data_IF_476549435051
#
_entry.id   IF_476549435051
#
_cell.length_a   1.000
_cell.length_b   1.000
_cell.length_c   1.000
_cell.angle_alpha   90.00
_cell.angle_beta   90.00
_cell.angle_gamma   90.00
#
_symmetry.space_group_name_H-M   'P 1'
#
loop_
_entity.id
_entity.type
_entity.pdbx_description
1 polymer ?
#
# COMPACT_ATOMS: atom_id res chain seq x y z
N UNK A 1 -1.72 21.83 -34.26
CA UNK A 1 -2.52 21.53 -32.78
C UNK A 1 -3.52 20.47 -32.94
N UNK A 2 -3.36 19.67 -31.54
CA UNK A 2 -4.33 18.15 -31.78
C UNK A 2 -5.79 19.09 -31.56
N UNK A 3 -6.93 18.76 -31.94
CA UNK A 3 -8.22 19.00 -31.32
C UNK A 3 -8.67 18.93 -29.61
N UNK A 4 -8.88 19.12 -28.67
CA UNK A 4 -9.06 18.76 -27.08
C UNK A 4 -10.64 18.17 -27.28
N UNK A 5 -10.45 16.47 -27.68
CA UNK A 5 -11.59 15.49 -27.41
C UNK A 5 -11.76 15.83 -25.99
N UNK A 6 -13.13 15.60 -25.48
CA UNK A 6 -14.17 16.43 -24.87
C UNK A 6 -14.23 17.40 -23.29
N UNK A 7 -14.28 17.49 -22.28
CA UNK A 7 -14.46 19.10 -21.83
C UNK A 7 -13.02 20.05 -21.82
N UNK A 8 -13.70 21.04 -22.69
CA UNK A 8 -12.81 21.92 -22.68
C UNK A 8 -12.86 23.29 -21.60
N UNK A 9 -11.77 23.22 -21.41
CA UNK A 9 -11.26 24.42 -19.22
C UNK A 9 -10.95 25.44 -20.19
N UNK A 10 -11.64 26.71 -20.43
CA UNK A 10 -10.90 27.67 -20.67
C UNK A 10 -10.79 29.33 -19.70
N UNK A 11 -9.52 29.27 -19.69
CA UNK A 11 -9.28 30.33 -18.97
C UNK A 11 -9.69 31.58 -19.01
N UNK A 12 -10.30 32.40 -17.98
CA UNK A 12 -10.67 33.09 -18.24
C UNK A 12 -10.54 34.71 -18.31
N UNK A 13 -8.71 34.39 -17.97
CA UNK A 13 -8.01 35.66 -17.85
C UNK A 13 -7.00 36.04 -19.02
N UNK A 14 -6.90 34.68 -20.12
CA UNK A 14 -6.29 34.72 -21.04
C UNK A 14 -6.77 34.15 -22.44
N UNK A 15 -6.83 35.30 -23.41
CA UNK A 15 -7.81 35.11 -24.29
C UNK A 15 -7.54 33.65 -25.71
N UNK A 16 -6.74 33.45 -25.70
CA UNK A 16 -6.29 31.81 -26.15
C UNK A 16 -5.47 30.33 -25.03
N UNK A 17 -5.91 30.30 -24.34
CA UNK A 17 -5.74 29.51 -23.27
C UNK A 17 -7.04 28.21 -22.68
N UNK A 18 -6.71 27.19 -23.09
CA UNK A 18 -7.49 26.24 -22.99
C UNK A 18 -6.88 25.21 -22.27
N UNK A 19 -7.44 24.48 -21.18
CA UNK A 19 -6.62 22.94 -21.04
C UNK A 19 -8.12 21.83 -21.33
N UNK A 20 -7.47 20.70 -21.87
CA UNK A 20 -8.55 19.25 -21.69
C UNK A 20 -8.20 19.44 -19.73
N UNK A 21 -9.07 18.07 -19.85
CA UNK A 21 -9.75 17.79 -18.60
C UNK A 21 -8.40 17.36 -17.75
N UNK A 22 -7.42 16.95 -18.41
CA UNK A 22 -6.16 15.98 -18.05
C UNK A 22 -5.29 16.85 -17.70
N UNK A 23 -5.07 17.57 -18.30
CA UNK A 23 -4.05 19.34 -18.06
C UNK A 23 -5.00 20.18 -17.26
N UNK A 24 -6.03 20.38 -17.01
CA UNK A 24 -6.15 21.40 -16.00
C UNK A 24 -6.23 20.80 -14.31
N UNK A 25 -6.45 19.42 -14.52
CA UNK A 25 -6.16 18.91 -12.97
C UNK A 25 -4.94 18.87 -12.66
N UNK A 26 -3.85 18.59 -13.93
CA UNK A 26 -2.97 17.63 -13.55
C UNK A 26 -1.38 18.92 -13.77
N UNK A 27 -1.92 20.24 -14.54
CA UNK A 27 -0.61 21.05 -14.93
C UNK A 27 -1.66 22.25 -14.13
N UNK A 28 -0.40 23.39 -13.54
CA UNK A 28 -0.75 24.31 -13.30
C UNK A 28 -0.12 25.67 -14.05
N UNK A 29 -1.85 26.23 -14.01
CA UNK A 29 -1.69 27.61 -14.88
C UNK A 29 -1.41 28.56 -13.52
N UNK A 30 -1.15 30.10 -14.61
CA UNK A 30 -1.21 31.13 -13.18
C UNK A 30 -1.72 30.95 -12.24
N UNK A 31 -1.48 31.14 -11.19
CA UNK A 31 -2.04 30.94 -9.93
C UNK A 31 -3.41 32.19 -9.21
N UNK A 32 -3.71 33.53 -9.91
CA UNK A 32 -4.86 34.34 -10.30
C UNK A 32 -5.52 33.90 -10.94
N UNK A 33 -5.36 33.18 -12.17
CA UNK A 33 -6.25 32.75 -13.50
C UNK A 33 -7.51 31.89 -13.47
N UNK A 34 -8.32 32.08 -13.44
CA UNK A 34 -9.37 31.01 -13.38
C UNK A 34 -10.21 30.30 -14.57
N UNK A 35 -10.57 29.03 -14.79
CA UNK A 35 -11.15 29.02 -15.95
C UNK A 35 -12.76 28.26 -15.73
N UNK A 36 -13.24 28.59 -16.90
CA UNK A 36 -14.68 27.77 -17.07
C UNK A 36 -14.59 26.47 -18.23
N UNK A 37 -15.35 25.43 -17.29
CA UNK A 37 -15.96 24.31 -17.80
C UNK A 37 -16.73 24.43 -19.01
N UNK A 38 -16.61 24.09 -19.76
CA UNK A 38 -17.51 23.75 -21.68
C UNK A 38 -17.84 22.29 -22.15
N UNK A 39 -18.48 21.38 -21.75
CA UNK A 39 -18.44 19.85 -22.01
C UNK A 39 -18.75 19.79 -23.47
N UNK A 40 -19.35 21.21 -24.36
CA UNK A 40 -19.87 20.89 -25.66
C UNK A 40 -19.92 22.09 -26.00
N UNK A 41 -19.78 22.20 -27.49
CA UNK A 41 -19.72 23.34 -28.39
C UNK A 41 -21.28 24.09 -28.25
N UNK A 42 -21.07 25.54 -28.10
CA UNK A 42 -21.85 26.12 -27.48
C UNK A 42 -22.55 26.09 -26.13
N UNK A 43 -22.76 25.40 -25.47
CA UNK A 43 -23.12 25.57 -24.17
C UNK A 43 -22.37 26.35 -23.27
N UNK A 44 -23.18 26.83 -22.46
CA UNK A 44 -22.57 27.98 -21.68
C UNK A 44 -21.66 27.79 -20.34
N UNK A 45 -20.30 28.41 -20.47
CA UNK A 45 -19.58 27.85 -19.51
C UNK A 45 -19.54 27.53 -17.97
N UNK A 46 -19.73 26.38 -17.28
CA UNK A 46 -19.65 26.27 -15.86
C UNK A 46 -18.23 26.99 -15.09
N UNK A 47 -18.59 27.96 -14.02
CA UNK A 47 -17.10 28.37 -13.66
C UNK A 47 -16.87 26.92 -13.09
N UNK A 48 -15.44 26.41 -12.82
CA UNK A 48 -14.56 25.64 -12.16
C UNK A 48 -13.58 26.17 -11.47
N UNK A 49 -13.20 26.88 -10.96
CA UNK A 49 -12.42 27.63 -10.37
C UNK A 49 -10.48 27.51 -11.23
N UNK A 50 -9.27 27.05 -10.49
CA UNK A 50 -7.96 27.05 -10.54
C UNK A 50 -8.11 26.08 -11.36
N UNK A 51 -6.52 25.79 -11.97
CA UNK A 51 -5.92 24.65 -12.66
C UNK A 51 -4.90 24.23 -11.41
N UNK A 52 -4.67 22.68 -11.16
CA UNK A 52 -3.53 22.45 -10.55
C UNK A 52 -4.24 21.95 -8.87
N UNK A 53 -5.75 22.01 -8.85
CA UNK A 53 -6.36 21.92 -7.57
C UNK A 53 -5.80 20.66 -6.95
N UNK A 54 -5.12 19.56 -8.42
CA UNK A 54 -5.33 18.28 -7.83
C UNK A 54 -3.51 17.95 -7.82
N UNK A 55 -2.93 18.54 -6.71
CA UNK A 55 -1.82 18.46 -6.33
C UNK A 55 -1.65 18.72 -4.56
N UNK A 56 -2.36 18.76 -4.27
CA UNK A 56 -2.70 18.81 -2.55
C UNK A 56 -2.32 16.82 -2.75
N UNK A 57 -1.24 16.53 -2.19
CA UNK A 57 -0.79 14.82 -1.95
C UNK A 57 -2.20 14.85 -1.11
N UNK A 58 -2.84 13.48 -1.41
CA UNK A 58 -3.42 12.70 -0.59
C UNK A 58 -2.65 11.95 0.60
N UNK A 59 -1.68 12.64 1.16
CA UNK A 59 -0.67 11.99 1.69
C UNK A 59 -1.25 12.15 3.22
N UNK A 60 -2.20 12.87 3.64
CA UNK A 60 -3.11 13.34 5.23
C UNK A 60 -4.08 12.03 5.19
N UNK A 61 -4.60 11.60 4.40
CA UNK A 61 -5.82 10.67 4.65
C UNK A 61 -5.68 9.43 4.59
N UNK A 62 -3.90 8.78 4.08
CA UNK A 62 -3.83 7.18 3.88
C UNK A 62 -3.12 7.00 5.49
N UNK A 63 -2.45 7.72 6.06
CA UNK A 63 -2.09 7.50 7.21
C UNK A 63 -2.82 5.98 8.27
N UNK A 64 -2.24 5.00 8.95
CA UNK A 64 -2.62 3.92 9.34
C UNK A 64 -3.91 3.30 8.53
N UNK A 65 -3.80 3.50 7.34
CA UNK A 65 -4.35 2.67 5.81
C UNK A 65 -4.20 1.55 5.75
N UNK A 66 -4.53 0.39 6.06
CA UNK A 66 -4.34 -0.87 5.27
C UNK A 66 -4.27 -0.91 3.35
N UNK A 67 -3.23 -1.55 3.37
CA UNK A 67 -2.99 -1.75 2.02
C UNK A 67 -3.24 -3.54 1.85
N UNK A 68 -3.87 -3.83 1.15
CA UNK A 68 -4.49 -5.29 0.85
C UNK A 68 -3.92 -5.82 -0.86
N UNK A 69 -3.33 -4.77 -1.49
CA UNK A 69 -2.94 -4.58 -2.97
C UNK A 69 -1.53 -4.71 -2.76
N UNK A 70 -1.37 -6.47 -3.33
CA UNK A 70 0.26 -6.67 -2.92
C UNK A 70 1.42 -5.56 -3.80
N UNK A 71 1.02 -4.39 -5.09
CA UNK A 71 1.69 -4.35 -6.18
C UNK A 71 1.51 -2.49 -5.46
N UNK A 72 0.99 -2.17 -4.53
CA UNK A 72 1.52 -1.47 -3.30
C UNK A 72 2.03 -1.26 -2.24
N UNK A 73 1.74 -2.70 -1.79
CA UNK A 73 3.04 -3.07 -0.40
C UNK A 73 4.52 -3.29 -0.89
N UNK A 74 5.20 -3.74 -2.13
CA UNK A 74 5.72 -4.93 -2.56
C UNK A 74 6.22 -4.21 -3.38
N UNK A 75 7.29 -3.66 -3.63
CA UNK A 75 7.98 -3.07 -4.83
C UNK A 75 8.73 -4.04 -5.88
N UNK A 76 9.47 -4.76 -5.37
CA UNK A 76 10.10 -6.38 -5.41
C UNK A 76 10.32 -7.17 -4.94
N UNK A 77 10.14 -8.52 -5.67
CA UNK A 77 10.05 -9.75 -4.71
C UNK A 77 11.36 -10.85 -5.67
N UNK A 78 12.22 -11.08 -4.85
CA UNK A 78 13.47 -12.07 -5.58
C UNK A 78 13.36 -13.30 -4.38
N UNK A 79 13.56 -14.67 -5.78
CA UNK A 79 13.94 -15.64 -4.68
C UNK A 79 15.05 -16.65 -5.21
N UNK A 80 15.93 -17.18 -3.90
CA UNK A 80 17.29 -17.83 -4.35
C UNK A 80 17.52 -18.61 -5.20
N UNK A 81 16.18 -19.28 -6.13
CA UNK A 81 16.54 -19.93 -7.10
C UNK A 81 14.80 -20.10 -7.86
N UNK A 82 15.54 -20.96 -9.06
CA UNK A 82 13.76 -20.66 -10.32
C UNK A 82 13.27 -19.79 -10.12
N UNK A 83 13.45 -19.02 -10.34
CA UNK A 83 13.49 -17.13 -10.77
C UNK A 83 12.09 -17.39 -11.44
N UNK A 84 12.23 -17.98 -12.79
CA UNK A 84 10.77 -18.11 -13.98
C UNK A 84 9.39 -19.01 -12.83
N UNK A 85 9.82 -18.99 -11.86
CA UNK A 85 8.44 -19.39 -10.96
C UNK A 85 8.04 -18.49 -10.01
N UNK A 86 8.64 -17.42 -9.81
CA UNK A 86 8.91 -16.27 -8.90
C UNK A 86 7.54 -15.66 -8.82
N UNK A 87 6.76 -15.43 -9.68
CA UNK A 87 5.15 -14.90 -10.07
C UNK A 87 4.13 -16.08 -9.28
N UNK A 88 4.20 -17.25 -9.41
CA UNK A 88 3.70 -18.58 -8.85
C UNK A 88 3.09 -17.87 -7.01
N UNK A 89 4.29 -17.07 -6.35
CA UNK A 89 4.05 -16.93 -5.34
C UNK A 89 2.87 -15.66 -4.88
N UNK A 90 2.60 -15.16 -6.08
CA UNK A 90 1.55 -14.12 -5.55
C UNK A 90 0.12 -14.07 -6.78
N UNK A 91 0.44 -14.81 -8.01
CA UNK A 91 -0.70 -14.82 -9.05
C UNK A 91 -1.70 -16.01 -8.31
N UNK A 92 -2.02 -16.12 -6.64
CA UNK A 92 -2.96 -17.63 -6.27
C UNK A 92 -3.07 -18.23 -7.39
N UNK A 93 -2.33 -19.20 -7.93
CA UNK A 93 -2.45 -20.72 -8.88
C UNK A 93 -1.94 -21.80 -8.48
N UNK A 94 -2.89 -22.82 -8.61
CA UNK A 94 -2.27 -24.22 -8.00
C UNK A 94 -0.75 -24.69 -8.16
N UNK A 95 -0.14 -23.71 -8.75
CA UNK A 95 1.11 -23.95 -8.90
C UNK A 95 1.77 -23.33 -7.80
N UNK A 96 3.04 -23.77 -7.38
CA UNK A 96 4.29 -23.13 -6.14
C UNK A 96 5.47 -23.08 -6.68
N UNK A 97 6.14 -22.42 -6.03
CA UNK A 97 7.69 -22.13 -5.98
C UNK A 97 8.14 -23.21 -5.96
N UNK A 98 9.15 -23.83 -6.32
CA UNK A 98 10.60 -24.61 -6.15
C UNK A 98 11.71 -24.09 -5.85
N UNK A 99 11.98 -24.47 -5.06
CA UNK A 99 13.58 -24.16 -4.45
C UNK A 99 14.45 -25.37 -5.27
N UNK A 100 15.81 -24.69 -5.60
CA UNK A 100 16.75 -25.85 -6.02
C UNK A 100 18.14 -25.35 -5.21
N UNK A 101 18.45 -26.20 -4.48
CA UNK A 101 19.92 -25.72 -4.35
C UNK A 101 20.14 -26.63 -3.37
N UNK A 102 21.34 -25.86 -2.29
CA UNK A 102 21.52 -26.76 -0.97
C UNK A 102 20.62 -26.23 0.14
N UNK A 103 20.81 -27.67 0.95
CA UNK A 103 20.35 -27.47 2.04
C UNK A 103 19.63 -26.11 3.19
N UNK A 104 18.78 -25.57 3.59
CA UNK A 104 18.96 -24.54 4.07
C UNK A 104 19.29 -23.01 3.79
N UNK A 105 19.87 -22.84 2.71
CA UNK A 105 20.23 -21.94 1.33
C UNK A 105 19.18 -21.41 0.40
N UNK A 106 17.27 -21.44 0.86
CA UNK A 106 16.90 -21.34 0.27
C UNK A 106 15.54 -19.76 1.27
N UNK A 107 15.89 -18.84 0.30
CA UNK A 107 15.14 -17.61 0.76
C UNK A 107 14.08 -17.13 -0.32
N UNK A 108 13.00 -16.37 0.49
CA UNK A 108 12.52 -15.33 -0.04
C UNK A 108 12.73 -14.23 0.17
N UNK A 109 12.73 -12.93 -0.80
CA UNK A 109 12.96 -11.35 -0.46
C UNK A 109 12.18 -10.53 -0.79
N UNK A 110 11.94 -9.96 -0.30
CA UNK A 110 10.88 -8.54 -0.44
C UNK A 110 11.39 -7.23 -0.34
N UNK A 111 11.33 -6.56 -1.42
CA UNK A 111 11.61 -5.07 -1.11
C UNK A 111 10.15 -4.21 -1.01
N UNK A 112 9.88 -3.46 0.03
CA UNK A 112 8.53 -2.66 0.53
C UNK A 112 8.43 -1.34 0.14
N UNK A 113 7.89 -0.80 -0.24
CA UNK A 113 7.33 0.57 -0.83
C UNK A 113 7.81 1.63 0.72
N UNK A 114 8.58 2.34 0.67
CA UNK A 114 8.64 3.50 1.31
C UNK A 114 7.27 3.59 2.33
N UNK A 115 7.73 3.68 3.84
CA UNK A 115 6.36 3.81 4.28
C UNK A 115 5.38 2.79 5.25
N UNK A 116 5.68 1.74 4.08
CA UNK A 116 4.53 0.41 4.53
C UNK A 116 5.20 -0.27 5.60
N UNK A 117 4.67 -0.43 6.53
CA UNK A 117 4.45 -1.36 7.70
C UNK A 117 3.93 -2.40 7.42
N UNK A 118 4.67 -3.68 7.77
CA UNK A 118 3.99 -5.01 7.40
C UNK A 118 2.72 -4.77 8.80
N UNK A 119 1.65 -5.22 8.34
CA UNK A 119 0.41 -5.62 9.22
C UNK A 119 0.38 -7.01 9.22
N UNK A 120 0.46 -7.86 8.32
CA UNK A 120 0.11 -9.18 8.15
C UNK A 120 0.97 -9.83 6.89
N UNK A 121 1.97 -10.52 6.97
CA UNK A 121 2.90 -11.50 5.99
C UNK A 121 2.31 -12.87 6.35
N UNK A 122 1.75 -13.62 5.54
CA UNK A 122 1.33 -15.06 5.37
C UNK A 122 2.21 -15.86 4.16
N UNK A 123 2.16 -16.72 4.49
CA UNK A 123 2.58 -17.74 3.69
C UNK A 123 1.77 -19.01 3.82
N UNK A 124 1.74 -19.75 2.34
CA UNK A 124 0.80 -21.00 2.39
C UNK A 124 2.06 -22.15 2.04
N UNK A 125 1.61 -23.24 2.81
CA UNK A 125 2.55 -24.24 2.27
C UNK A 125 1.44 -25.04 2.15
N UNK A 126 1.73 -27.01 2.15
CA UNK A 126 0.94 -27.86 1.44
C UNK A 126 1.90 -29.13 2.44
N UNK A 127 1.12 -29.57 3.27
CA UNK A 127 1.67 -30.81 4.22
C UNK A 127 1.79 -32.14 3.08
N UNK A 128 0.95 -31.96 1.84
CA UNK A 128 1.02 -33.09 1.19
C UNK A 128 2.35 -32.90 0.14
N UNK A 129 3.04 -32.14 0.46
CA UNK A 129 4.28 -31.51 -0.22
C UNK A 129 5.62 -32.54 0.69
N UNK A 130 5.58 -33.18 1.58
CA UNK A 130 6.14 -33.82 2.38
C UNK A 130 7.65 -33.25 2.96
N UNK A 131 8.37 -34.01 1.72
CA UNK A 131 9.81 -33.45 2.60
C UNK A 131 10.28 -32.14 2.05
N UNK A 132 9.39 -31.64 0.74
CA UNK A 132 9.59 -30.19 0.10
C UNK A 132 8.81 -29.46 1.10
N UNK A 133 7.90 -29.97 2.37
CA UNK A 133 7.49 -28.83 3.16
C UNK A 133 8.48 -28.46 4.44
N UNK A 134 8.21 -27.08 4.43
CA UNK A 134 9.46 -26.22 5.55
C UNK A 134 9.22 -26.74 6.77
N UNK A 135 10.06 -26.82 7.33
CA UNK A 135 9.74 -26.89 9.45
C UNK A 135 10.12 -25.36 9.98
N UNK A 136 11.20 -25.23 9.63
CA UNK A 136 11.64 -24.24 10.37
C UNK A 136 12.19 -22.95 9.41
N UNK A 137 11.85 -21.84 8.81
CA UNK A 137 11.89 -19.94 8.66
C UNK A 137 12.43 -19.97 9.50
N UNK A 138 13.37 -18.74 9.30
CA UNK A 138 14.03 -17.24 9.86
C UNK A 138 13.37 -15.94 9.13
N UNK A 139 12.82 -14.99 9.79
CA UNK A 139 12.13 -13.86 8.73
C UNK A 139 13.28 -13.13 9.52
N UNK A 140 13.77 -12.30 8.78
CA UNK A 140 14.80 -11.22 8.80
C UNK A 140 14.32 -9.75 8.11
N UNK A 141 14.50 -8.71 8.79
CA UNK A 141 14.49 -7.46 8.16
C UNK A 141 15.54 -6.43 8.56
N UNK A 142 15.16 -5.64 7.50
CA UNK A 142 16.18 -4.24 7.48
C UNK A 142 16.52 -3.22 6.28
N UNK A 143 17.11 -2.33 6.54
CA UNK A 143 17.27 -1.01 5.54
C UNK A 143 18.30 -1.73 4.83
N UNK A 144 19.13 -2.51 4.42
CA UNK A 144 19.78 -3.17 3.38
C UNK A 144 20.15 -5.04 3.45
N UNK A 145 20.28 -5.15 2.22
CA UNK A 145 20.18 -6.59 2.18
C UNK A 145 21.72 -6.85 2.54
N UNK A 146 22.67 -5.98 3.22
CA UNK A 146 23.77 -6.70 3.50
C UNK A 146 23.61 -6.67 5.62
N UNK A 147 22.60 -6.17 5.92
CA UNK A 147 22.55 -5.77 7.63
C UNK A 147 20.67 -5.62 7.39
N UNK A 148 20.49 -7.25 7.68
CA UNK A 148 19.53 -7.84 8.12
C UNK A 148 19.44 -8.32 9.72
N UNK A 149 18.57 -7.82 10.09
CA UNK A 149 18.28 -8.14 11.97
C UNK A 149 17.27 -9.68 11.87
N UNK A 150 17.51 -10.70 12.56
CA UNK A 150 16.68 -11.98 12.70
C UNK A 150 15.54 -10.69 13.37
N UNK A 151 14.13 -10.87 13.04
CA UNK A 151 12.87 -10.24 13.65
C UNK A 151 11.95 -11.93 14.07
N UNK A 152 11.96 -12.87 13.52
CA UNK A 152 11.28 -14.12 13.75
C UNK A 152 11.94 -15.14 13.34
N UNK A 153 11.90 -16.31 14.44
CA UNK A 153 12.09 -18.19 13.99
C UNK A 153 10.89 -18.10 14.23
N UNK A 154 10.43 -19.47 13.09
CA UNK A 154 8.92 -20.10 13.20
C UNK A 154 9.61 -21.35 12.74
N UNK A 155 8.69 -22.50 14.14
CA UNK A 155 8.83 -23.67 13.58
C UNK A 155 6.98 -23.77 13.10
N UNK A 156 7.02 -25.07 11.74
CA UNK A 156 5.78 -25.01 11.27
C UNK A 156 5.43 -26.57 11.57
N UNK A 157 4.50 -26.88 11.82
CA UNK A 157 3.82 -28.17 12.40
C UNK A 157 3.33 -28.40 11.07
N UNK A 158 3.08 -29.97 11.23
CA UNK A 158 3.25 -31.18 10.06
C UNK A 158 1.64 -30.70 9.40
N UNK A 159 0.81 -29.83 10.08
CA UNK A 159 -0.78 -29.95 9.45
C UNK A 159 -0.88 -28.39 9.15
N UNK A 160 0.22 -27.44 9.36
CA UNK A 160 -0.08 -26.37 8.77
C UNK A 160 -0.33 -26.21 7.30
N UNK A 161 -1.16 -24.80 6.84
CA UNK A 161 -1.45 -24.78 5.36
C UNK A 161 -1.62 -23.39 5.53
N UNK A 162 -1.56 -22.39 6.03
CA UNK A 162 -1.09 -20.80 5.77
C UNK A 162 -0.29 -20.62 7.36
N UNK A 163 0.94 -20.34 7.50
CA UNK A 163 1.34 -19.59 8.52
C UNK A 163 1.67 -17.86 8.54
N UNK A 164 0.98 -17.52 9.54
CA UNK A 164 1.58 -16.33 9.48
C UNK A 164 3.20 -15.55 10.31
N UNK A 165 3.99 -15.09 9.03
CA UNK A 165 5.17 -14.76 9.06
C UNK A 165 5.55 -13.53 9.90
N UNK A 166 4.79 -12.42 9.80
CA UNK A 166 5.24 -11.84 10.48
C UNK A 166 3.67 -11.07 11.03
N UNK A 167 3.31 -9.79 11.88
CA UNK A 167 1.97 -9.56 12.11
C UNK A 167 2.40 -8.01 13.05
N UNK A 168 1.24 -6.98 12.64
CA UNK A 168 1.50 -5.58 13.67
C UNK A 168 2.73 -5.48 13.82
N UNK A 169 3.92 -5.08 12.75
CA UNK A 169 5.11 -5.02 13.01
C UNK A 169 5.36 -3.22 13.02
N UNK A 170 5.39 -2.45 13.66
CA UNK A 170 5.49 -1.38 14.35
C UNK A 170 6.91 -0.35 13.82
N UNK A 171 7.89 -1.24 13.33
CA UNK A 171 8.99 -0.98 12.44
C UNK A 171 9.31 -1.18 11.06
N UNK A 172 9.81 0.16 10.43
CA UNK A 172 9.53 0.10 8.98
C UNK A 172 10.92 -0.78 8.66
N UNK A 173 10.69 -1.59 7.80
CA UNK A 173 12.12 -2.84 7.19
C UNK A 173 11.99 -2.24 5.61
N UNK A 174 12.80 -1.88 4.68
CA UNK A 174 12.91 -1.71 3.60
C UNK A 174 12.87 -3.67 3.02
N UNK A 175 13.65 -3.75 3.36
CA UNK A 175 13.59 -5.61 3.15
C UNK A 175 13.48 -6.39 3.92
N UNK A 176 12.82 -7.35 3.66
CA UNK A 176 12.19 -8.45 4.30
C UNK A 176 12.67 -9.92 3.45
N UNK A 177 13.03 -10.73 4.44
CA UNK A 177 14.04 -11.64 3.90
C UNK A 177 13.06 -13.09 5.03
N UNK A 178 12.60 -13.51 3.85
CA UNK A 178 12.05 -15.12 4.61
C UNK A 178 13.05 -16.55 4.29
N UNK A 179 13.89 -16.74 5.36
CA UNK A 179 14.73 -18.03 4.99
C UNK A 179 14.54 -19.19 5.62
N UNK A 180 14.06 -20.34 4.60
CA UNK A 180 14.01 -21.48 5.39
C UNK A 180 15.32 -22.45 5.49
N UNK A 181 15.28 -22.08 6.78
CA UNK A 181 16.31 -22.83 7.18
C UNK A 181 16.43 -24.87 7.31
N UNK A 182 15.46 -24.88 7.55
CA UNK A 182 14.91 -26.56 7.71
C UNK A 182 13.54 -26.86 6.75
N UNK A 183 14.01 -28.04 6.15
CA UNK A 183 12.40 -29.13 5.02
C UNK A 183 12.49 -30.01 5.98
N UNK A 184 11.16 -30.90 5.90
CA UNK A 184 10.56 -32.15 6.72
C UNK A 184 11.74 -33.12 6.34
N UNK A 185 11.76 -34.25 6.91
CA UNK A 185 12.22 -35.63 6.54
C UNK A 185 13.78 -35.40 6.33
N UNK A 186 14.64 -34.19 6.36
CA UNK A 186 16.20 -33.97 6.16
C UNK A 186 15.52 -33.50 4.40
N UNK A 187 14.56 -32.95 4.18
CA UNK A 187 14.26 -32.55 2.24
C UNK A 187 15.54 -31.29 2.23
N UNK A 188 16.23 -31.20 1.23
CA UNK A 188 16.75 -30.62 0.30
C UNK A 188 16.44 -28.71 -0.10
N UNK A 189 15.32 -29.49 -0.59
CA UNK A 189 14.59 -28.39 -1.71
C UNK A 189 12.83 -27.77 -0.54
N UNK A 190 12.36 -26.46 -0.79
CA UNK A 190 11.10 -26.42 -0.38
C UNK A 190 9.89 -25.93 -1.53
N UNK A 191 9.09 -26.00 -1.15
CA UNK A 191 7.86 -25.95 -1.79
C UNK A 191 6.97 -24.93 -1.31
N UNK A 192 6.57 -23.75 -2.00
CA UNK A 192 5.67 -22.39 -1.02
C UNK A 192 4.91 -22.35 -2.34
N UNK A 193 3.74 -22.37 -2.12
CA UNK A 193 2.22 -22.29 -3.05
C UNK A 193 1.90 -20.73 -2.80
N UNK A 194 2.32 -19.51 -1.88
CA UNK A 194 1.86 -18.40 -1.80
C UNK A 194 2.26 -17.55 -0.94
N UNK A 195 2.18 -16.57 -1.23
CA UNK A 195 2.66 -15.12 -0.32
C UNK A 195 1.58 -14.25 -0.26
N UNK A 196 1.37 -13.87 1.30
CA UNK A 196 0.36 -12.60 1.13
C UNK A 196 0.52 -11.65 2.32
N UNK A 197 0.67 -10.56 1.77
CA UNK A 197 1.02 -9.36 2.60
C UNK A 197 -0.16 -8.12 2.49
N UNK A 198 -0.72 -7.73 4.07
CA UNK A 198 -0.99 -6.81 4.04
C UNK A 198 -0.40 -5.95 4.38
N UNK A 199 -0.58 -4.81 4.07
CA UNK A 199 0.56 -2.93 4.25
C UNK A 199 0.05 -2.62 5.08
N UNK A 200 0.76 -1.19 5.95
CA UNK A 200 -0.02 -0.29 6.36
C UNK A 200 0.87 1.02 6.46
N UNK A 201 0.27 2.22 5.89
CA UNK A 201 1.04 3.34 5.99
C UNK A 201 1.74 3.86 7.59
N UNK A 202 2.66 3.86 7.09
CA UNK A 202 3.27 4.73 8.79
C UNK A 202 2.77 6.28 9.20
N UNK A 203 2.19 5.98 9.97
CA UNK A 203 2.02 7.95 11.04
C UNK A 203 3.14 8.31 11.48
N UNK A 204 3.49 9.40 11.23
CA UNK A 204 4.79 10.28 11.67
C UNK A 204 4.23 10.10 13.63
N UNK A 205 4.93 9.98 13.92
CA UNK A 205 4.92 11.06 15.46
C UNK A 205 4.67 12.39 15.72
N UNK A 206 5.27 13.45 15.01
CA UNK A 206 5.07 14.65 14.79
C UNK A 206 3.64 15.50 15.07
N UNK A 207 2.57 14.81 14.70
CA UNK A 207 1.16 14.88 15.04
C UNK A 207 0.52 14.83 15.81
N UNK A 208 0.73 14.03 17.00
CA UNK A 208 0.24 13.49 18.00
C UNK A 208 -0.54 14.64 18.88
N UNK A 209 0.19 15.95 18.71
CA UNK A 209 0.66 17.66 19.26
C UNK A 209 -0.03 18.73 18.64
N UNK A 210 -0.99 18.24 17.68
CA UNK A 210 -1.83 18.94 16.75
C UNK A 210 -3.33 18.51 16.95
N UNK A 211 -3.69 17.93 17.57
CA UNK A 211 -5.68 18.07 18.11
C UNK A 211 -6.26 18.74 18.32
N UNK A 212 -6.22 19.66 17.02
CA UNK A 212 -7.28 20.99 17.03
C UNK A 212 -8.71 20.77 18.38
N UNK A 213 -8.07 21.07 20.02
CA UNK A 213 -9.61 21.06 20.57
C UNK A 213 -10.34 22.02 20.24
N UNK A 214 -11.54 20.90 19.35
CA UNK A 214 -12.62 21.62 19.16
C UNK A 214 -13.76 21.80 20.85
N UNK A 215 -12.91 23.13 21.05
CA UNK A 215 -14.43 23.80 22.15
C UNK A 215 -15.38 23.96 21.19
N UNK A 216 -15.99 23.03 21.83
CA UNK A 216 -17.61 23.52 21.62
C UNK A 216 -17.98 24.29 22.76
N UNK A 217 -18.10 25.70 22.46
CA UNK A 217 -18.48 26.94 22.71
C UNK A 217 -19.69 26.95 21.90
N UNK A 218 -21.21 26.39 22.56
CA UNK A 218 -22.24 25.80 22.13
C UNK A 218 -23.20 26.92 22.89
N UNK A 219 -22.91 28.30 22.78
CA UNK A 219 -24.35 29.38 23.50
C UNK A 219 -25.41 29.75 22.11
N UNK A 220 -26.31 29.84 22.60
CA UNK A 220 -27.67 30.70 22.53
C UNK A 220 -28.39 30.19 21.59
N UNK A 221 -29.59 29.32 21.62
CA UNK A 221 -31.01 30.12 21.10
C UNK A 221 -32.19 30.27 22.14
N UNK A 222 -32.71 31.14 22.31
CA UNK A 222 -33.86 31.92 22.84
C UNK A 222 -35.42 30.89 22.49
N UNK A 223 -35.87 30.49 23.26
CA UNK A 223 -36.97 30.91 22.77
C UNK A 223 -38.26 30.89 24.33
N UNK A 224 -39.37 31.81 24.27
CA UNK A 224 -40.27 32.53 25.12
C UNK A 224 -41.17 31.19 25.94
N UNK A 225 -41.45 32.19 26.77
CA UNK A 225 -43.29 31.99 27.74
C UNK A 225 -43.10 30.91 28.63
N UNK A 226 -44.03 31.16 29.70
CA UNK A 226 -44.91 31.36 30.93
C UNK A 226 -45.79 30.69 31.76
N UNK A 227 -45.69 30.48 32.54
CA UNK A 227 -46.67 30.77 34.19
C UNK A 227 -47.18 29.32 34.71
N UNK A 228 -47.03 29.68 36.14
CA UNK A 228 -47.66 29.24 37.46
C UNK A 228 -46.86 27.98 37.96
N UNK A 229 -46.77 27.88 39.29
CA UNK A 229 -47.40 28.84 40.56
C UNK A 229 -47.24 28.77 41.67
N UNK A 230 -47.75 29.51 42.53
CA UNK A 230 -48.00 28.98 43.77
C UNK A 230 -48.48 27.63 44.29
#
# INVERSE_FOLDING_TARGET
MFPINGPRFKCRNCDDFDFCENCFKTRKHNTRHSFSRINEPGQSPGFCGRSGKQLKKHHNSQRGMLIDDWSRAVKSLNVSSSVNQVSRLIDSTDQCWQSSGSQGKHWIRMELFPDVLVHRLKMVVDPADSSYMPSLVVVSGGSSLNNLIELKTININPTDTAILVLSDCTEYHRYIEVAIKQCRSSGIDCKIHSLGIVGRIRAEDEDLATVPFLASDNEEEDDDKTATGR
#
